data_IF_642449213890
#
_entry.id   IF_642449213890
#
_cell.length_a   1.000
_cell.length_b   1.000
_cell.length_c   1.000
_cell.angle_alpha   90.00
_cell.angle_beta   90.00
_cell.angle_gamma   90.00
#
_symmetry.space_group_name_H-M   'P 1'
#
loop_
_entity.id
_entity.type
_entity.pdbx_description
1 polymer ?
#
# COMPACT_ATOMS: atom_id res chain seq x y z
N UNK A 1 6.56 -34.11 13.60
CA UNK A 1 6.71 -32.47 13.44
C UNK A 1 7.63 -32.57 12.69
N UNK A 2 7.34 -31.99 11.03
CA UNK A 2 8.64 -31.97 10.15
C UNK A 2 8.37 -30.75 9.50
N UNK A 3 9.40 -29.82 9.57
CA UNK A 3 9.36 -28.47 9.48
C UNK A 3 9.92 -28.14 8.07
N UNK A 4 9.73 -26.74 7.17
CA UNK A 4 9.37 -26.55 6.24
C UNK A 4 10.83 -26.87 5.21
N UNK A 5 12.18 -27.78 5.56
CA UNK A 5 12.56 -27.86 4.46
C UNK A 5 12.41 -29.59 3.51
N UNK A 6 11.39 -30.13 3.66
CA UNK A 6 11.74 -31.26 2.65
C UNK A 6 10.98 -30.76 1.68
N UNK A 7 10.55 -29.21 1.02
CA UNK A 7 9.45 -29.39 0.00
C UNK A 7 10.53 -28.69 -1.01
N UNK A 8 11.84 -28.35 -0.92
CA UNK A 8 13.04 -27.67 -1.63
C UNK A 8 13.48 -28.68 -2.56
N UNK A 9 13.85 -29.94 -1.36
CA UNK A 9 14.85 -30.96 -1.80
C UNK A 9 13.79 -32.13 -3.02
N UNK A 10 12.54 -32.00 -3.18
CA UNK A 10 12.27 -33.09 -4.36
C UNK A 10 11.44 -32.04 -5.74
N UNK A 11 11.75 -30.82 -5.69
CA UNK A 11 11.68 -30.14 -7.04
C UNK A 11 12.69 -30.67 -8.19
N UNK A 12 13.92 -31.20 -8.07
CA UNK A 12 14.42 -31.84 -8.82
C UNK A 12 14.58 -32.96 -9.78
N UNK A 13 13.81 -33.97 -9.30
CA UNK A 13 13.02 -35.43 -10.06
C UNK A 13 12.16 -35.30 -10.17
N UNK A 14 12.07 -35.65 -12.02
CA UNK A 14 10.90 -36.67 -12.32
C UNK A 14 9.70 -35.74 -12.90
N UNK A 15 9.72 -35.44 -14.55
CA UNK A 15 9.34 -35.76 -15.84
C UNK A 15 8.77 -36.73 -15.46
N UNK A 16 7.06 -36.96 -15.58
CA UNK A 16 6.38 -38.24 -15.72
C UNK A 16 4.67 -37.83 -15.60
N UNK A 17 4.34 -37.56 -16.29
CA UNK A 17 2.85 -37.84 -16.34
C UNK A 17 1.47 -37.05 -15.95
N UNK A 18 1.52 -36.22 -15.60
CA UNK A 18 -0.07 -35.65 -15.96
C UNK A 18 -0.40 -34.71 -15.87
N UNK A 19 -0.23 -33.74 -17.55
CA UNK A 19 -1.28 -32.34 -17.92
C UNK A 19 -1.85 -31.62 -16.88
N UNK A 20 -3.34 -32.25 -16.64
CA UNK A 20 -4.30 -31.64 -15.99
C UNK A 20 -3.96 -31.31 -14.40
N UNK A 21 -2.94 -31.94 -13.82
CA UNK A 21 -2.53 -31.97 -12.17
C UNK A 21 -2.03 -31.08 -11.74
N UNK A 22 -1.22 -30.24 -12.74
CA UNK A 22 -0.29 -29.24 -12.16
C UNK A 22 -0.77 -27.82 -12.68
N UNK A 23 -2.01 -27.90 -13.00
CA UNK A 23 -3.04 -26.71 -13.39
C UNK A 23 -3.88 -25.70 -11.88
N UNK A 24 -3.43 -26.37 -10.92
CA UNK A 24 -4.13 -26.04 -9.59
C UNK A 24 -3.22 -25.38 -8.91
N UNK A 25 -2.64 -24.79 -8.96
CA UNK A 25 -1.57 -24.36 -8.09
C UNK A 25 -0.74 -23.12 -8.89
N UNK A 26 -1.93 -22.40 -9.41
CA UNK A 26 -1.75 -21.18 -9.44
C UNK A 26 -2.80 -19.89 -9.58
N UNK A 27 -3.56 -20.11 -8.41
CA UNK A 27 -4.29 -19.33 -7.77
C UNK A 27 -3.23 -18.63 -6.75
N UNK A 28 -2.38 -18.33 -6.96
CA UNK A 28 -1.82 -17.35 -6.00
C UNK A 28 -2.86 -15.74 -6.19
N UNK A 29 -4.19 -16.17 -5.66
CA UNK A 29 -4.74 -14.69 -4.95
C UNK A 29 -3.75 -13.90 -4.23
N UNK A 30 -2.54 -13.16 -5.38
CA UNK A 30 -2.16 -11.74 -4.79
C UNK A 30 -2.75 -11.13 -4.31
N UNK A 31 -3.64 -10.86 -3.33
CA UNK A 31 -4.36 -9.69 -3.38
C UNK A 31 -4.00 -8.44 -3.78
N UNK A 32 -5.02 -7.71 -4.34
CA UNK A 32 -4.55 -6.31 -4.94
C UNK A 32 -3.49 -5.59 -4.18
N UNK A 33 -2.68 -5.06 -4.50
CA UNK A 33 -1.19 -4.30 -4.04
C UNK A 33 -2.46 -2.68 -4.14
N UNK A 34 -2.88 -2.77 -2.64
CA UNK A 34 -3.18 -1.42 -2.74
C UNK A 34 -2.76 -0.39 -0.84
N UNK A 35 -3.08 0.69 -0.87
CA UNK A 35 -2.30 1.49 -0.16
C UNK A 35 -3.44 2.91 0.12
N UNK A 36 -3.87 3.28 1.19
CA UNK A 36 -4.55 4.17 1.75
C UNK A 36 -3.64 5.29 2.09
N UNK A 37 -3.63 6.65 1.86
CA UNK A 37 -3.34 7.81 2.62
C UNK A 37 -4.00 8.67 3.05
N UNK A 38 -3.67 8.99 4.30
CA UNK A 38 -4.40 10.31 4.69
C UNK A 38 -3.48 11.51 4.82
N UNK A 39 -4.22 12.34 4.14
CA UNK A 39 -3.21 13.47 3.50
C UNK A 39 -3.86 14.87 4.72
N UNK A 40 -3.20 15.50 4.84
CA UNK A 40 -3.21 16.51 6.25
C UNK A 40 -1.96 17.54 5.86
N UNK A 41 -2.84 18.91 6.23
CA UNK A 41 -1.59 20.10 6.91
C UNK A 41 -1.03 19.74 8.23
N UNK A 42 0.09 20.66 8.61
CA UNK A 42 0.84 20.90 9.66
C UNK A 42 0.29 21.85 10.01
N UNK A 43 0.83 21.88 10.97
CA UNK A 43 1.61 23.61 11.68
C UNK A 43 1.95 24.70 11.55
N UNK A 44 2.73 24.09 10.05
CA UNK A 44 3.53 24.99 9.37
C UNK A 44 3.07 25.46 7.83
N UNK A 45 1.66 24.87 7.38
CA UNK A 45 1.15 24.58 6.30
C UNK A 45 1.49 23.82 5.28
N UNK A 46 2.85 22.74 5.73
CA UNK A 46 2.93 21.87 5.23
C UNK A 46 1.95 20.85 4.69
N UNK A 47 1.94 20.17 3.57
CA UNK A 47 1.03 19.28 3.01
C UNK A 47 2.17 17.72 3.70
N UNK A 48 1.49 16.75 4.06
CA UNK A 48 1.64 15.18 4.74
C UNK A 48 0.91 14.76 4.19
N UNK A 49 1.52 13.43 3.67
CA UNK A 49 0.90 12.08 3.63
C UNK A 49 1.47 10.72 4.40
N UNK A 50 0.16 10.16 5.07
CA UNK A 50 0.52 9.31 6.17
C UNK A 50 -0.19 8.01 5.15
N UNK A 51 0.72 6.75 5.42
CA UNK A 51 -0.10 5.30 4.98
C UNK A 51 -0.84 5.13 6.40
N UNK A 52 -1.94 4.87 6.16
CA UNK A 52 -3.34 3.88 7.02
C UNK A 52 -3.04 2.65 7.29
N UNK A 53 -2.43 2.42 6.52
CA UNK A 53 -2.35 0.56 5.86
C UNK A 53 -0.90 -0.08 6.57
N UNK A 54 0.24 1.23 5.89
CA UNK A 54 1.25 0.66 5.90
C UNK A 54 2.02 2.19 6.50
N UNK A 55 3.54 1.95 6.84
CA UNK A 55 4.12 2.30 7.82
C UNK A 55 5.08 3.91 6.98
N UNK A 56 4.43 3.80 6.13
CA UNK A 56 4.67 5.05 4.74
C UNK A 56 4.29 6.44 5.51
N UNK A 57 5.55 7.23 5.12
CA UNK A 57 4.89 8.83 5.64
C UNK A 57 6.38 9.89 4.15
N UNK A 58 5.24 10.99 3.86
CA UNK A 58 6.01 11.94 3.26
C UNK A 58 4.99 13.03 2.90
N UNK A 59 5.95 13.94 2.79
CA UNK A 59 5.31 15.85 2.90
C UNK A 59 6.04 16.10 1.45
N UNK A 60 5.04 17.11 1.41
CA UNK A 60 5.38 18.45 0.20
C UNK A 60 4.99 20.08 0.45
N UNK A 61 5.73 20.81 -0.23
CA UNK A 61 5.29 22.18 0.09
C UNK A 61 4.12 22.41 -1.14
N UNK A 62 3.99 22.02 -2.08
CA UNK A 62 2.94 21.95 -3.13
C UNK A 62 2.33 20.42 -2.93
N UNK A 63 0.61 20.32 -3.48
CA UNK A 63 0.36 19.31 -3.77
C UNK A 63 0.68 18.08 -4.95
N UNK A 64 1.08 19.11 -5.91
CA UNK A 64 1.55 17.83 -6.82
C UNK A 64 3.43 17.58 -6.62
N UNK A 65 4.03 18.32 -6.24
CA UNK A 65 5.14 17.56 -5.06
C UNK A 65 4.89 16.41 -4.05
N UNK A 66 4.05 16.91 -3.47
CA UNK A 66 3.17 16.09 -2.95
C UNK A 66 2.46 14.26 -3.32
N UNK A 67 2.19 14.82 -4.28
CA UNK A 67 1.30 13.23 -5.01
C UNK A 67 3.00 12.81 -5.86
N UNK A 68 3.78 13.64 -6.10
CA UNK A 68 5.07 12.78 -6.92
C UNK A 68 6.04 11.93 -6.00
N UNK A 69 6.09 12.81 -4.72
CA UNK A 69 6.59 11.85 -3.59
C UNK A 69 5.48 10.68 -2.71
N UNK A 70 4.09 11.14 -3.09
CA UNK A 70 3.38 9.66 -3.00
C UNK A 70 4.12 8.26 -4.00
N UNK A 71 3.77 8.87 -5.24
CA UNK A 71 4.43 7.92 -6.07
C UNK A 71 5.78 7.05 -6.05
N UNK A 72 6.73 8.16 -5.89
CA UNK A 72 8.13 7.63 -5.61
C UNK A 72 8.16 6.73 -4.21
N UNK A 73 7.30 6.63 -3.44
CA UNK A 73 7.68 5.93 -1.97
C UNK A 73 6.86 4.90 -2.46
N UNK A 74 5.52 4.44 -3.18
CA UNK A 74 4.65 3.48 -3.17
C UNK A 74 5.54 3.00 -3.99
N UNK A 75 6.10 3.18 -5.22
CA UNK A 75 7.35 2.29 -6.30
C UNK A 75 8.03 1.74 -5.64
N UNK A 76 9.16 2.44 -4.07
CA UNK A 76 9.88 2.43 -3.61
C UNK A 76 9.98 1.31 -2.47
N UNK A 77 8.41 1.27 -1.70
CA UNK A 77 7.67 0.02 -1.14
C UNK A 77 7.51 -1.39 -1.47
N UNK A 78 6.95 -1.39 -2.54
CA UNK A 78 6.17 -2.25 -3.45
C UNK A 78 7.39 -3.02 -4.40
N UNK A 79 7.98 -2.05 -4.90
CA UNK A 79 9.23 -3.08 -6.14
C UNK A 79 8.50 -3.22 -7.34
N UNK A 80 7.25 -2.11 -7.54
CA UNK A 80 6.99 -2.26 -8.75
C UNK A 80 6.38 -0.93 -8.87
N UNK A 81 5.93 -0.58 -9.98
CA UNK A 81 5.73 0.66 -10.48
C UNK A 81 4.36 1.31 -10.36
N UNK A 82 3.87 2.39 -9.78
CA UNK A 82 2.76 2.99 -8.72
C UNK A 82 1.43 2.92 -9.55
N UNK A 83 1.86 2.38 -10.72
CA UNK A 83 0.72 2.38 -11.78
C UNK A 83 -0.10 0.91 -11.94
N UNK A 84 0.34 0.18 -10.88
CA UNK A 84 -0.06 -1.01 -10.69
C UNK A 84 -0.36 -1.53 -9.33
N UNK A 85 -0.54 -0.14 -8.47
CA UNK A 85 -0.89 -0.02 -7.02
C UNK A 85 -2.22 0.93 -6.61
N UNK A 86 -3.48 0.61 -6.21
CA UNK A 86 -4.22 1.04 -6.11
C UNK A 86 -4.07 2.35 -5.20
N UNK A 87 -4.05 2.96 -4.87
CA UNK A 87 -3.64 4.75 -4.30
C UNK A 87 -4.98 5.33 -3.94
N UNK A 88 -5.16 5.39 -2.43
CA UNK A 88 -6.69 5.71 -2.04
C UNK A 88 -5.97 7.00 -1.15
N UNK A 89 -6.58 8.10 -1.68
CA UNK A 89 -5.83 9.17 -0.48
C UNK A 89 -7.55 9.97 0.13
N UNK A 90 -7.76 10.00 1.30
CA UNK A 90 -8.30 10.66 2.05
C UNK A 90 -7.88 12.13 2.69
N UNK A 91 -8.37 12.60 2.27
CA UNK A 91 -8.42 14.44 2.84
C UNK A 91 -8.53 14.59 3.66
N UNK A 92 -8.16 15.18 4.99
CA UNK A 92 -8.58 15.82 6.05
C UNK A 92 -9.14 17.41 5.53
N UNK A 93 -10.78 17.37 5.52
CA UNK A 93 -10.94 18.69 5.61
C UNK A 93 -10.65 19.26 6.99
N UNK A 94 -9.96 20.43 7.18
CA UNK A 94 -9.36 21.17 8.54
C UNK A 94 -11.06 21.58 8.74
N UNK A 95 -11.56 20.48 10.00
CA UNK A 95 -12.95 21.24 10.77
C UNK A 95 -12.84 22.62 10.83
N UNK A 96 -14.28 23.72 10.02
CA UNK A 96 -14.42 24.74 10.98
C UNK A 96 -15.23 23.88 12.00
N UNK A 97 -14.66 23.35 13.51
CA UNK A 97 -15.43 23.68 14.35
C UNK A 97 -15.91 25.05 14.97
N UNK A 98 -16.75 25.13 14.35
CA UNK A 98 -17.77 25.78 15.05
C UNK A 98 -19.14 25.41 15.67
N UNK A 99 -19.01 25.42 17.17
CA UNK A 99 -20.13 25.96 17.78
C UNK A 99 -20.16 27.40 18.75
N UNK A 100 -20.71 28.09 18.18
CA UNK A 100 -20.74 29.43 18.86
C UNK A 100 -22.13 29.07 20.22
N UNK A 101 -20.96 29.25 21.26
CA UNK A 101 -21.38 28.61 22.35
C UNK A 101 -21.80 30.51 23.17
N UNK A 102 -22.87 30.71 22.65
CA UNK A 102 -23.65 32.21 23.40
C UNK A 102 -24.44 31.58 24.69
N UNK A 103 -24.06 31.97 25.76
CA UNK A 103 -24.36 31.84 26.73
C UNK A 103 -24.57 32.91 27.31
N UNK A 104 -25.90 33.33 27.67
CA UNK A 104 -26.77 34.41 28.28
C UNK A 104 -26.94 34.69 29.83
#
# INVERSE_FOLDING_TARGET
>A
MRTLDDCYRKGLKESGSDPDSARNCLISTEAPLEVTFRIYKDEDGILCATGLDRRLYTFGKTYNKLIKNINDIVELFFGVPYTQVTINLKIEAQGNSSPETSTG
#
